data_IF_205649993267
#
_entry.id   IF_205649993267
#
_cell.length_a   1.000
_cell.length_b   1.000
_cell.length_c   1.000
_cell.angle_alpha   90.00
_cell.angle_beta   90.00
_cell.angle_gamma   90.00
#
_symmetry.space_group_name_H-M   'P 1'
#
loop_
_entity.id
_entity.type
_entity.pdbx_description
1 polymer ?
#
# COMPACT_ATOMS: atom_id res chain seq x y z
N UNK A 1 4.08 69.71 46.21
CA UNK A 1 4.99 68.94 46.91
C UNK A 1 4.78 67.50 46.85
N UNK A 2 4.68 66.40 45.52
CA UNK A 2 5.87 65.64 46.06
C UNK A 2 6.37 65.10 44.59
N UNK A 3 6.92 65.58 43.17
CA UNK A 3 8.34 64.61 43.29
C UNK A 3 8.25 62.85 42.77
N UNK A 4 7.83 62.22 41.63
CA UNK A 4 8.98 62.16 40.74
C UNK A 4 9.69 60.35 40.84
N UNK A 5 9.69 59.51 40.00
CA UNK A 5 10.16 58.71 39.90
C UNK A 5 9.93 57.41 40.68
N UNK A 6 9.40 56.43 39.39
CA UNK A 6 8.74 55.12 39.71
C UNK A 6 8.95 54.27 38.03
N UNK A 7 10.39 54.98 37.45
CA UNK A 7 10.18 54.35 36.10
C UNK A 7 11.75 53.75 36.67
N UNK A 8 12.40 52.52 37.69
CA UNK A 8 13.48 51.87 37.71
C UNK A 8 12.96 50.13 37.43
N UNK A 9 14.04 49.68 36.68
CA UNK A 9 14.41 48.55 36.44
C UNK A 9 13.51 47.78 35.28
N UNK A 10 13.75 48.12 34.02
CA UNK A 10 13.56 47.69 32.89
C UNK A 10 15.09 47.01 32.24
N UNK A 11 15.61 46.16 32.17
CA UNK A 11 17.05 45.58 32.13
C UNK A 11 16.82 46.49 30.52
N UNK A 12 18.24 47.38 30.11
CA UNK A 12 18.73 47.54 29.12
C UNK A 12 18.87 46.88 27.76
N UNK A 13 18.62 46.94 27.14
CA UNK A 13 19.47 45.91 26.20
C UNK A 13 21.00 45.92 26.23
N UNK A 14 21.33 45.01 26.29
CA UNK A 14 22.88 44.68 26.27
C UNK A 14 23.67 45.27 24.96
N UNK A 15 24.59 46.35 25.47
CA UNK A 15 25.54 46.82 23.47
C UNK A 15 25.86 45.53 23.08
N UNK A 16 24.67 45.02 21.84
CA UNK A 16 25.76 44.24 20.64
C UNK A 16 27.12 44.14 20.81
N UNK A 17 27.75 43.29 20.95
CA UNK A 17 29.15 43.31 20.67
C UNK A 17 29.73 44.30 19.37
N UNK A 18 30.41 44.52 19.21
CA UNK A 18 30.66 45.87 18.23
C UNK A 18 30.88 45.32 17.38
N UNK A 19 31.16 44.07 16.78
CA UNK A 19 31.44 43.16 15.40
C UNK A 19 31.06 43.11 14.70
N UNK A 20 29.68 43.06 14.42
CA UNK A 20 28.64 42.13 14.15
C UNK A 20 29.21 42.87 12.56
N UNK A 21 29.71 41.96 11.43
CA UNK A 21 29.51 42.64 10.22
C UNK A 21 27.93 42.37 9.71
N UNK A 22 27.30 43.47 8.72
CA UNK A 22 25.81 43.50 8.39
C UNK A 22 25.75 41.96 7.56
N UNK A 23 26.55 41.13 7.01
CA UNK A 23 26.53 40.11 6.29
C UNK A 23 26.24 38.91 7.56
N UNK A 24 27.18 39.03 9.15
CA UNK A 24 26.63 38.15 9.71
C UNK A 24 25.25 38.32 10.43
N UNK A 25 24.60 39.55 10.75
CA UNK A 25 23.26 39.55 10.93
C UNK A 25 22.22 39.08 10.51
N UNK A 26 22.47 39.34 8.89
CA UNK A 26 21.51 38.59 7.83
C UNK A 26 21.51 37.29 7.72
N UNK A 27 22.96 36.61 7.98
CA UNK A 27 22.85 34.76 8.64
C UNK A 27 22.50 34.22 9.44
N UNK A 28 22.21 35.27 10.46
CA UNK A 28 21.89 34.38 11.43
C UNK A 28 19.86 34.94 11.57
N UNK A 29 19.84 35.98 11.00
CA UNK A 29 18.23 35.71 10.63
C UNK A 29 17.70 34.75 10.09
N UNK A 30 18.46 34.68 8.57
CA UNK A 30 17.94 33.52 8.02
C UNK A 30 18.16 31.98 8.57
N UNK A 31 19.01 32.16 9.26
CA UNK A 31 19.05 30.48 10.35
C UNK A 31 17.95 30.76 11.03
N UNK A 32 17.72 31.97 11.89
CA UNK A 32 16.24 31.89 12.37
C UNK A 32 14.95 31.34 11.66
N UNK A 33 14.88 31.85 10.37
CA UNK A 33 13.55 31.59 9.94
C UNK A 33 13.77 30.13 9.37
N UNK A 34 14.85 29.32 8.97
CA UNK A 34 14.91 27.37 8.52
C UNK A 34 14.22 27.30 9.87
N UNK A 35 15.07 27.93 11.19
CA UNK A 35 14.29 27.29 12.39
C UNK A 35 12.89 27.12 12.39
N UNK A 36 12.28 27.90 12.17
CA UNK A 36 11.28 28.71 12.27
C UNK A 36 10.08 27.78 11.16
N UNK A 37 10.44 27.63 10.47
CA UNK A 37 10.38 27.11 8.92
C UNK A 37 10.84 25.15 9.35
N UNK A 38 11.34 25.05 10.09
CA UNK A 38 11.48 23.66 9.93
C UNK A 38 10.51 23.34 12.03
N UNK A 39 10.36 23.81 12.45
CA UNK A 39 9.37 23.84 13.79
C UNK A 39 7.92 23.54 13.11
N UNK A 40 7.82 24.45 12.08
CA UNK A 40 6.44 24.63 11.79
C UNK A 40 6.18 23.59 10.93
N UNK A 41 7.18 23.11 10.07
CA UNK A 41 7.23 21.43 9.01
C UNK A 41 6.15 20.50 9.22
N UNK A 42 6.20 20.26 10.43
CA UNK A 42 5.11 19.27 11.08
C UNK A 42 3.78 19.94 11.03
N UNK A 43 2.98 21.19 11.68
CA UNK A 43 2.06 21.52 11.75
C UNK A 43 0.77 21.46 10.46
N UNK A 44 1.07 20.39 9.36
CA UNK A 44 0.20 20.53 8.26
C UNK A 44 -0.75 18.85 8.55
N UNK A 45 -1.70 19.13 7.89
CA UNK A 45 -2.80 18.24 8.20
C UNK A 45 -2.44 16.95 6.88
N UNK A 46 -3.14 16.06 7.10
CA UNK A 46 -3.01 14.37 5.85
C UNK A 46 -4.18 13.35 6.65
N UNK A 47 -4.30 13.29 5.55
CA UNK A 47 -5.69 11.88 5.00
C UNK A 47 -5.41 10.65 5.83
N UNK A 48 -5.87 10.09 7.14
CA UNK A 48 -5.36 8.87 7.49
C UNK A 48 -6.43 8.27 6.28
N UNK A 49 -5.86 6.45 6.57
CA UNK A 49 -6.17 5.29 5.72
C UNK A 49 -8.13 5.14 5.67
N UNK A 50 -8.35 5.78 6.66
CA UNK A 50 -9.40 5.54 7.31
C UNK A 50 -10.90 7.21 7.14
N UNK A 51 -10.07 7.84 6.33
CA UNK A 51 -10.81 9.11 5.91
C UNK A 51 -10.83 9.97 7.08
N UNK A 52 -9.68 10.00 7.54
CA UNK A 52 -9.57 10.85 9.40
C UNK A 52 -8.56 12.32 8.69
N UNK A 53 -9.19 13.17 9.14
CA UNK A 53 -7.95 14.38 9.19
C UNK A 53 -7.43 14.29 10.63
N UNK A 54 -5.79 14.00 9.96
CA UNK A 54 -4.62 13.75 11.70
C UNK A 54 -3.75 14.82 11.13
N UNK A 55 -2.93 15.28 12.36
CA UNK A 55 -1.92 16.16 12.12
C UNK A 55 -0.88 15.55 11.39
N UNK A 56 0.15 15.81 10.84
CA UNK A 56 1.32 14.98 9.91
C UNK A 56 1.77 14.55 11.42
N UNK A 57 2.21 15.28 12.55
CA UNK A 57 2.65 14.57 14.43
C UNK A 57 1.84 13.58 14.51
N UNK A 58 0.64 13.56 14.67
CA UNK A 58 -0.26 12.35 15.12
C UNK A 58 0.07 11.11 14.20
N UNK A 59 -0.24 11.06 12.65
CA UNK A 59 -0.01 10.07 11.60
C UNK A 59 1.34 9.39 11.71
N UNK A 60 2.38 10.51 12.39
CA UNK A 60 3.72 9.82 12.57
C UNK A 60 3.46 9.25 14.11
N UNK A 61 3.26 9.77 15.14
CA UNK A 61 2.78 8.88 16.08
C UNK A 61 2.36 7.62 16.37
N UNK A 62 0.96 7.33 15.13
CA UNK A 62 0.46 6.68 14.79
C UNK A 62 0.97 5.23 13.87
N UNK A 63 2.25 6.08 13.20
CA UNK A 63 3.15 5.04 12.26
C UNK A 63 3.92 4.10 13.38
N UNK A 64 4.29 4.62 14.35
CA UNK A 64 5.59 4.67 15.43
C UNK A 64 5.29 3.58 16.26
N UNK A 65 3.79 3.52 16.20
CA UNK A 65 2.97 2.53 17.85
C UNK A 65 2.79 2.02 16.43
N UNK A 66 2.39 1.31 15.54
CA UNK A 66 2.38 0.69 14.71
C UNK A 66 3.27 -0.38 14.22
N UNK A 67 4.72 0.06 13.45
CA UNK A 67 5.47 -0.06 13.54
C UNK A 67 6.13 -1.19 15.16
N UNK A 68 6.04 -0.65 16.18
CA UNK A 68 6.39 -0.75 17.40
C UNK A 68 5.73 -2.57 17.69
N UNK A 69 4.12 -2.21 17.29
CA UNK A 69 3.48 -3.67 17.75
C UNK A 69 3.85 -4.45 16.88
N UNK A 70 4.11 -4.09 15.45
CA UNK A 70 4.37 -5.17 14.40
C UNK A 70 5.43 -6.06 14.44
N UNK A 71 6.79 -5.21 15.48
CA UNK A 71 7.86 -5.64 15.40
C UNK A 71 7.58 -6.36 17.10
N UNK A 72 7.22 -6.07 18.12
CA UNK A 72 6.94 -7.05 19.34
C UNK A 72 6.84 -8.11 19.25
N UNK A 73 5.45 -7.57 17.86
CA UNK A 73 4.43 -9.31 17.41
C UNK A 73 5.42 -10.41 16.43
N UNK A 74 6.66 -9.68 15.81
CA UNK A 74 7.31 -10.69 15.17
C UNK A 74 8.73 -11.01 15.75
N UNK A 75 8.89 -10.00 16.85
CA UNK A 75 9.83 -10.78 17.75
C UNK A 75 9.31 -12.35 19.01
N UNK A 76 7.85 -12.11 18.91
CA UNK A 76 7.59 -13.64 19.22
C UNK A 76 7.22 -14.48 17.82
N UNK A 77 7.44 -14.82 17.13
CA UNK A 77 7.57 -15.48 16.04
C UNK A 77 6.46 -15.38 15.13
N UNK A 78 5.32 -14.33 15.54
CA UNK A 78 3.87 -13.95 14.71
C UNK A 78 4.72 -14.02 12.86
N UNK A 79 3.85 -14.22 11.77
CA UNK A 79 3.96 -14.84 10.79
C UNK A 79 3.06 -13.95 10.16
N UNK A 80 2.13 -13.16 10.63
CA UNK A 80 1.01 -12.66 10.27
C UNK A 80 0.96 -11.18 9.57
N UNK A 81 2.11 -10.53 9.69
CA UNK A 81 2.67 -9.42 9.10
C UNK A 81 3.49 -9.46 7.94
N UNK A 82 4.12 -10.91 7.66
CA UNK A 82 4.64 -11.33 6.11
C UNK A 82 3.83 -10.82 4.92
N UNK A 83 4.80 -10.05 4.24
CA UNK A 83 4.20 -10.25 2.56
C UNK A 83 4.50 -10.96 1.88
N UNK A 84 3.73 -11.58 0.90
CA UNK A 84 4.10 -12.34 -0.49
C UNK A 84 5.38 -11.83 -1.09
N UNK A 85 5.93 -11.95 -1.83
CA UNK A 85 6.65 -11.76 -2.61
C UNK A 85 6.40 -11.38 -4.28
N UNK A 86 6.39 -10.07 -4.43
CA UNK A 86 6.10 -9.51 -5.99
C UNK A 86 5.92 -10.24 -6.78
N UNK A 87 6.77 -10.59 -6.95
CA UNK A 87 6.93 -11.51 -8.16
C UNK A 87 5.71 -12.90 -8.05
N UNK A 88 5.94 -13.34 -7.01
CA UNK A 88 4.66 -14.97 -6.59
C UNK A 88 3.69 -13.82 -6.62
N UNK A 89 2.95 -12.79 -6.23
CA UNK A 89 1.63 -12.59 -6.68
C UNK A 89 1.36 -12.03 -7.59
N UNK A 90 2.17 -11.34 -8.55
CA UNK A 90 2.25 -10.89 -10.21
C UNK A 90 1.92 -12.64 -11.06
N UNK A 91 3.31 -13.56 -10.99
CA UNK A 91 3.10 -14.70 -11.18
C UNK A 91 1.84 -15.59 -11.04
N UNK A 92 1.04 -15.35 -9.71
CA UNK A 92 -0.13 -16.39 -9.65
C UNK A 92 -1.11 -15.46 -10.45
N UNK A 93 -1.32 -14.73 -10.74
CA UNK A 93 -2.31 -13.66 -11.41
C UNK A 93 -2.17 -13.87 -12.42
N UNK A 94 -0.60 -13.77 -13.28
CA UNK A 94 -0.66 -13.79 -14.91
C UNK A 94 -0.96 -15.36 -15.03
N UNK A 95 -0.63 -16.04 -14.25
CA UNK A 95 -0.62 -17.83 -14.75
C UNK A 95 -2.58 -17.95 -14.90
N UNK A 96 -2.92 -17.44 -13.55
CA UNK A 96 -4.68 -17.74 -13.97
C UNK A 96 -4.91 -16.91 -15.34
N UNK A 97 -4.68 -15.83 -15.41
CA UNK A 97 -5.12 -14.79 -16.27
C UNK A 97 -4.81 -15.47 -18.13
N UNK A 98 -3.22 -15.92 -18.14
CA UNK A 98 -3.31 -16.56 -19.16
C UNK A 98 -3.61 -17.89 -19.73
N UNK A 99 -4.06 -18.96 -18.01
CA UNK A 99 -4.89 -20.03 -18.72
C UNK A 99 -5.92 -19.83 -19.46
N UNK A 100 -6.86 -18.99 -18.57
CA UNK A 100 -8.42 -18.97 -18.29
C UNK A 100 -9.01 -17.97 -19.39
N UNK A 101 -8.25 -17.45 -19.68
CA UNK A 101 -8.52 -16.08 -20.78
C UNK A 101 -8.69 -16.78 -22.27
N UNK A 102 -7.89 -17.36 -22.80
CA UNK A 102 -7.87 -17.80 -24.32
C UNK A 102 -8.95 -19.36 -24.15
N UNK A 103 -8.91 -20.14 -23.13
CA UNK A 103 -10.35 -20.66 -22.88
C UNK A 103 -11.38 -19.79 -22.70
N UNK A 104 -12.08 -19.04 -21.71
CA UNK A 104 -12.92 -18.30 -21.75
C UNK A 104 -13.42 -17.42 -22.99
N UNK A 105 -12.11 -16.76 -23.75
CA UNK A 105 -12.48 -16.98 -24.99
C UNK A 105 -12.62 -17.50 -25.96
N UNK A 106 -12.83 -18.72 -26.00
CA UNK A 106 -13.05 -19.94 -27.02
C UNK A 106 -14.38 -19.90 -26.88
N UNK A 107 -15.23 -19.90 -25.53
CA UNK A 107 -16.22 -20.23 -25.09
C UNK A 107 -17.23 -19.35 -25.86
N UNK A 108 -16.56 -17.64 -25.24
CA UNK A 108 -17.55 -16.89 -25.79
C UNK A 108 -17.72 -16.76 -27.54
N UNK A 109 -16.45 -17.04 -28.02
CA UNK A 109 -16.56 -17.13 -29.31
C UNK A 109 -17.64 -18.47 -30.03
N UNK A 110 -17.38 -19.94 -29.30
CA UNK A 110 -18.56 -20.81 -29.49
C UNK A 110 -19.94 -20.39 -29.26
N UNK A 111 -19.93 -19.63 -28.11
CA UNK A 111 -21.81 -19.28 -28.05
C UNK A 111 -22.29 -18.05 -28.89
N UNK A 112 -21.10 -17.23 -29.17
CA UNK A 112 -21.36 -16.09 -30.14
C UNK A 112 -21.41 -16.83 -31.34
N UNK A 113 -20.69 -17.64 -32.14
CA UNK A 113 -20.57 -18.08 -33.50
C UNK A 113 -20.05 -17.31 -34.31
N UNK A 114 -18.78 -17.25 -33.63
CA UNK A 114 -17.70 -16.01 -34.10
C UNK A 114 -17.02 -16.58 -35.69
N UNK A 115 -17.34 -15.79 -36.19
CA UNK A 115 -16.31 -16.05 -37.62
C UNK A 115 -14.99 -15.75 -37.70
N UNK A 116 -14.31 -16.51 -37.55
CA UNK A 116 -12.68 -16.45 -37.41
C UNK A 116 -12.16 -15.73 -38.88
N UNK A 117 -13.07 -15.50 -39.75
CA UNK A 117 -12.27 -14.85 -40.58
C UNK A 117 -12.65 -13.38 -41.07
N UNK A 118 -13.70 -12.82 -40.06
CA UNK A 118 -14.02 -11.73 -39.66
C UNK A 118 -13.19 -11.11 -38.79
N UNK A 119 -12.35 -10.74 -38.24
CA UNK A 119 -11.36 -10.14 -37.30
C UNK A 119 -12.31 -8.68 -36.74
N UNK A 120 -12.94 -8.05 -37.14
CA UNK A 120 -13.69 -6.92 -36.70
C UNK A 120 -14.85 -7.28 -36.28
N UNK A 121 -15.77 -8.49 -36.54
CA UNK A 121 -16.80 -8.94 -36.36
C UNK A 121 -17.53 -8.68 -34.83
N UNK A 122 -18.66 -7.84 -34.47
CA UNK A 122 -19.33 -7.45 -33.27
C UNK A 122 -19.14 -8.89 -32.46
N UNK A 123 -19.24 -9.98 -32.90
CA UNK A 123 -19.42 -10.97 -31.90
C UNK A 123 -18.27 -11.29 -31.54
N UNK A 124 -17.08 -11.27 -32.36
CA UNK A 124 -16.00 -11.39 -31.41
C UNK A 124 -15.26 -10.65 -30.64
N UNK A 125 -15.58 -8.93 -30.86
CA UNK A 125 -15.39 -8.15 -29.89
C UNK A 125 -16.24 -8.18 -28.82
N UNK A 126 -17.47 -8.35 -28.59
CA UNK A 126 -18.07 -9.18 -27.34
C UNK A 126 -17.53 -10.49 -26.64
N UNK A 127 -17.38 -11.60 -27.45
CA UNK A 127 -16.60 -12.32 -26.96
C UNK A 127 -15.23 -12.05 -26.33
N UNK A 128 -14.73 -10.81 -26.71
CA UNK A 128 -13.33 -10.60 -25.85
C UNK A 128 -13.69 -10.19 -25.08
N UNK A 129 -14.88 -9.22 -24.85
CA UNK A 129 -15.04 -8.47 -23.81
C UNK A 129 -15.61 -9.18 -22.38
N UNK A 130 -16.39 -9.77 -23.09
CA UNK A 130 -17.61 -10.93 -21.97
C UNK A 130 -16.17 -11.88 -21.16
N UNK A 131 -15.50 -12.18 -21.70
CA UNK A 131 -13.73 -13.44 -21.37
C UNK A 131 -13.56 -12.40 -20.53
N UNK A 132 -12.65 -10.94 -20.96
CA UNK A 132 -11.86 -10.33 -19.77
C UNK A 132 -13.06 -9.65 -18.91
N UNK A 133 -14.07 -9.41 -18.91
CA UNK A 133 -15.02 -9.23 -17.40
C UNK A 133 -15.18 -10.72 -16.98
N UNK A 134 -15.36 -11.95 -17.59
CA UNK A 134 -15.22 -13.02 -16.90
C UNK A 134 -13.97 -13.25 -16.09
N UNK A 135 -12.96 -13.35 -16.90
CA UNK A 135 -11.75 -13.78 -15.85
C UNK A 135 -10.88 -12.49 -15.16
N UNK A 136 -11.24 -11.74 -15.22
CA UNK A 136 -11.05 -10.48 -14.51
C UNK A 136 -11.74 -10.31 -13.56
N UNK A 137 -12.88 -10.44 -13.68
CA UNK A 137 -13.80 -10.04 -12.74
C UNK A 137 -13.84 -11.01 -11.23
N UNK A 138 -13.84 -12.57 -11.96
CA UNK A 138 -12.98 -13.71 -10.95
C UNK A 138 -11.88 -13.55 -10.19
N UNK A 139 -11.27 -13.09 -11.09
CA UNK A 139 -10.01 -12.67 -10.14
C UNK A 139 -10.15 -12.08 -9.19
N UNK A 140 -10.39 -10.46 -9.96
CA UNK A 140 -10.55 -9.28 -8.88
C UNK A 140 -11.53 -9.68 -7.61
N UNK A 141 -12.70 -10.57 -7.94
CA UNK A 141 -13.88 -10.63 -6.51
C UNK A 141 -13.13 -11.73 -5.76
N UNK A 142 -12.45 -12.86 -6.38
CA UNK A 142 -11.27 -13.56 -5.38
C UNK A 142 -10.26 -12.99 -4.41
N UNK A 143 -9.44 -11.80 -5.33
CA UNK A 143 -8.54 -10.97 -4.82
C UNK A 143 -9.49 -10.23 -3.54
N UNK A 144 -9.89 -9.33 -3.60
CA UNK A 144 -11.16 -8.67 -3.06
C UNK A 144 -11.51 -9.39 -1.67
N UNK A 145 -12.23 -10.86 -2.08
CA UNK A 145 -12.39 -11.60 -0.52
C UNK A 145 -11.16 -12.24 0.31
N UNK A 146 -9.80 -12.58 -0.67
CA UNK A 146 -9.07 -12.76 -0.13
C UNK A 146 -8.39 -11.57 0.85
N UNK A 147 -8.40 -10.66 0.30
CA UNK A 147 -7.73 -9.19 1.08
C UNK A 147 -8.58 -8.76 2.21
N UNK A 148 -10.15 -9.16 2.28
CA UNK A 148 -11.03 -8.60 3.57
C UNK A 148 -10.67 -9.76 4.24
N UNK A 149 -10.50 -10.93 4.08
CA UNK A 149 -10.78 -11.92 5.28
C UNK A 149 -8.58 -11.72 5.90
N UNK A 150 -8.36 -10.80 5.85
CA UNK A 150 -6.82 -10.54 6.20
C UNK A 150 -7.07 -10.05 7.53
N UNK A 151 -8.24 -9.98 7.98
CA UNK A 151 -8.31 -9.32 9.37
C UNK A 151 -9.10 -10.16 10.27
N UNK A 152 -9.37 -11.82 10.46
CA UNK A 152 -9.16 -13.08 10.65
C UNK A 152 -8.01 -13.35 10.57
N UNK A 153 -6.90 -13.03 10.24
CA UNK A 153 -5.39 -14.41 10.12
C UNK A 153 -4.65 -14.28 11.90
N UNK A 154 -4.80 -15.15 11.92
CA UNK A 154 -3.96 -15.75 13.41
C UNK A 154 -2.73 -15.38 12.83
N UNK A 155 -1.65 -15.84 14.31
CA UNK A 155 -0.29 -15.53 14.13
C UNK A 155 0.74 -16.55 13.33
N UNK A 156 -0.22 -17.65 13.10
CA UNK A 156 0.49 -18.43 11.91
C UNK A 156 0.31 -18.61 10.32
N UNK A 157 -0.69 -17.27 10.30
CA UNK A 157 -1.27 -17.08 8.79
C UNK A 157 -2.40 -18.26 8.72
N UNK A 158 -3.47 -18.61 9.21
CA UNK A 158 -4.33 -19.32 9.20
C UNK A 158 -5.70 -18.68 9.56
N UNK A 159 -6.46 -18.94 9.09
CA UNK A 159 -8.04 -18.89 9.35
C UNK A 159 -8.08 -19.70 10.62
N UNK A 160 -8.58 -18.64 11.73
CA UNK A 160 -9.06 -19.33 12.98
C UNK A 160 -10.72 -19.38 13.03
N UNK A 161 -11.02 -20.69 12.63
CA UNK A 161 -12.70 -21.16 12.74
C UNK A 161 -13.61 -20.73 13.15
N UNK A 162 -12.98 -20.57 14.97
CA UNK A 162 -13.56 -20.70 16.18
C UNK A 162 -13.66 -19.26 16.40
N UNK A 163 -13.05 -18.08 15.76
CA UNK A 163 -12.89 -17.02 15.98
C UNK A 163 -13.75 -15.96 14.56
N UNK A 164 -14.03 -16.53 13.73
CA UNK A 164 -14.87 -16.07 12.76
C UNK A 164 -16.29 -15.73 12.96
N UNK A 165 -16.50 -14.73 12.62
CA UNK A 165 -17.77 -14.31 12.74
C UNK A 165 -18.91 -14.92 11.34
N UNK A 166 -19.79 -14.68 11.78
CA UNK A 166 -21.04 -15.59 10.70
C UNK A 166 -21.06 -15.19 9.46
N UNK A 167 -20.54 -13.74 9.30
CA UNK A 167 -20.67 -12.82 8.04
C UNK A 167 -19.25 -13.46 7.06
N UNK A 168 -18.64 -13.74 8.12
CA UNK A 168 -17.02 -13.89 7.43
C UNK A 168 -16.86 -15.66 6.88
N UNK A 169 -17.73 -16.58 7.89
CA UNK A 169 -17.72 -17.94 7.38
C UNK A 169 -18.83 -17.78 6.19
N UNK A 170 -19.56 -17.29 6.14
CA UNK A 170 -20.63 -17.22 4.62
C UNK A 170 -19.70 -16.36 3.47
N UNK A 171 -18.64 -15.54 3.97
CA UNK A 171 -18.09 -15.25 2.79
C UNK A 171 -16.96 -16.29 1.78
N UNK A 172 -16.56 -16.82 3.17
CA UNK A 172 -15.69 -18.19 3.06
C UNK A 172 -16.26 -19.43 2.28
N UNK A 173 -18.02 -19.12 2.43
CA UNK A 173 -18.61 -20.94 1.96
C UNK A 173 -19.15 -20.12 0.76
N UNK A 174 -18.89 -18.56 0.33
CA UNK A 174 -19.78 -17.99 -1.21
C UNK A 174 -18.12 -18.43 -1.67
N UNK A 175 -17.07 -18.19 -1.74
CA UNK A 175 -15.80 -18.50 -2.26
C UNK A 175 -15.70 -19.97 -2.99
N UNK A 176 -15.66 -20.81 -1.09
CA UNK A 176 -15.65 -21.84 -1.76
C UNK A 176 -17.08 -22.24 -3.26
N UNK A 177 -17.88 -21.77 -2.78
CA UNK A 177 -19.22 -22.22 -4.20
C UNK A 177 -18.79 -21.54 -5.67
N UNK A 178 -18.08 -20.05 -5.00
CA UNK A 178 -17.92 -19.53 -6.77
C UNK A 178 -16.54 -20.35 -7.39
N UNK A 179 -15.32 -21.28 -6.87
CA UNK A 179 -14.54 -21.64 -6.83
C UNK A 179 -15.17 -22.92 -7.25
N UNK A 180 -16.38 -23.42 -7.01
CA UNK A 180 -16.66 -24.86 -7.05
C UNK A 180 -17.16 -24.57 -8.28
N UNK A 181 -18.15 -23.79 -8.83
CA UNK A 181 -18.72 -23.71 -9.80
C UNK A 181 -17.86 -23.00 -10.74
N UNK A 182 -16.96 -22.48 -10.51
CA UNK A 182 -15.70 -22.25 -12.16
C UNK A 182 -15.02 -23.84 -12.44
N UNK A 183 -15.43 -24.68 -11.66
CA UNK A 183 -14.37 -25.96 -11.70
C UNK A 183 -15.16 -26.98 -12.58
N UNK A 184 -16.81 -26.41 -11.98
CA UNK A 184 -17.51 -27.28 -12.68
C UNK A 184 -17.90 -26.77 -13.92
N UNK A 185 -17.84 -25.61 -14.13
CA UNK A 185 -18.08 -24.82 -15.76
C UNK A 185 -16.59 -24.98 -16.49
N UNK A 186 -15.77 -25.61 -15.98
CA UNK A 186 -14.37 -26.02 -16.52
C UNK A 186 -14.52 -27.44 -16.80
N UNK A 187 -15.11 -28.72 -16.24
CA UNK A 187 -15.04 -29.45 -16.31
C UNK A 187 -16.50 -30.14 -17.60
N UNK A 188 -17.26 -29.34 -17.32
CA UNK A 188 -18.38 -29.60 -18.10
C UNK A 188 -18.38 -29.24 -19.60
N UNK A 189 -17.31 -27.88 -19.67
CA UNK A 189 -16.83 -27.72 -21.19
C UNK A 189 -16.22 -27.98 -21.87
N UNK A 190 -14.71 -28.56 -20.92
CA UNK A 190 -13.78 -29.71 -21.70
C UNK A 190 -14.38 -31.09 -21.94
N UNK A 191 -15.13 -31.21 -21.61
CA UNK A 191 -15.93 -32.45 -21.22
C UNK A 191 -16.57 -32.43 -22.88
N UNK A 192 -17.58 -31.65 -22.76
CA UNK A 192 -18.31 -31.19 -23.87
C UNK A 192 -17.48 -31.38 -25.35
N UNK A 193 -15.95 -30.82 -25.18
CA UNK A 193 -15.14 -30.77 -26.12
C UNK A 193 -14.91 -32.21 -26.48
N UNK A 194 -14.11 -32.59 -25.51
CA UNK A 194 -13.57 -33.69 -25.52
C UNK A 194 -14.36 -34.88 -26.40
N UNK A 195 -16.14 -35.09 -26.43
CA UNK A 195 -16.84 -36.12 -26.41
C UNK A 195 -17.02 -35.15 -28.36
N UNK A 196 -17.09 -33.61 -28.15
CA UNK A 196 -17.25 -33.48 -29.86
C UNK A 196 -16.26 -33.88 -30.39
N UNK A 197 -15.06 -33.83 -30.10
CA UNK A 197 -13.88 -34.85 -30.48
C UNK A 197 -13.78 -35.60 -30.55
N UNK A 198 -14.95 -36.97 -30.41
CA UNK A 198 -14.85 -38.16 -30.57
C UNK A 198 -14.17 -39.23 -29.62
N UNK A 199 -13.35 -38.19 -28.68
CA UNK A 199 -12.91 -38.90 -27.49
C UNK A 199 -13.00 -39.34 -26.29
N UNK A 200 -14.09 -40.17 -26.48
CA UNK A 200 -14.70 -40.19 -24.87
C UNK A 200 -14.52 -40.32 -23.60
N UNK A 201 -13.25 -41.99 -24.04
CA UNK A 201 -12.67 -42.07 -22.80
C UNK A 201 -11.45 -40.97 -22.28
N UNK A 202 -11.11 -40.27 -23.09
CA UNK A 202 -9.74 -39.10 -23.21
C UNK A 202 -10.08 -37.89 -22.10
N UNK A 203 -11.85 -37.75 -22.97
CA UNK A 203 -12.88 -36.48 -22.55
C UNK A 203 -12.61 -36.24 -21.01
N UNK A 204 -13.00 -37.29 -20.28
CA UNK A 204 -13.78 -37.39 -18.63
C UNK A 204 -11.94 -37.07 -18.36
N UNK A 205 -11.27 -37.57 -18.44
CA UNK A 205 -9.77 -37.38 -17.74
C UNK A 205 -9.53 -35.98 -17.52
N UNK A 206 -9.20 -35.76 -18.91
CA UNK A 206 -8.77 -34.23 -19.69
C UNK A 206 -9.61 -32.88 -18.92
N UNK A 207 -10.75 -33.26 -18.75
CA UNK A 207 -12.05 -32.22 -17.97
C UNK A 207 -12.06 -32.21 -16.75
N UNK A 208 -11.37 -33.57 -15.70
CA UNK A 208 -11.36 -33.56 -14.80
C UNK A 208 -9.97 -32.92 -13.97
N UNK A 209 -8.67 -32.91 -15.36
CA UNK A 209 -7.26 -32.42 -14.69
C UNK A 209 -7.42 -30.93 -14.61
N UNK A 210 -8.13 -30.37 -16.22
CA UNK A 210 -8.45 -29.19 -16.22
C UNK A 210 -8.64 -28.27 -15.39
N UNK A 211 -10.05 -29.15 -14.73
CA UNK A 211 -10.97 -28.56 -13.78
C UNK A 211 -10.11 -28.24 -12.42
N UNK A 212 -9.68 -29.35 -12.17
CA UNK A 212 -9.09 -29.38 -11.03
C UNK A 212 -7.65 -28.35 -10.78
N UNK A 213 -6.65 -27.87 -12.21
CA UNK A 213 -5.67 -27.12 -12.18
C UNK A 213 -6.62 -25.99 -11.92
N UNK A 214 -7.49 -25.59 -12.64
CA UNK A 214 -8.60 -24.42 -12.53
C UNK A 214 -8.94 -24.06 -10.68
N UNK A 215 -9.22 -24.78 -10.40
CA UNK A 215 -10.03 -25.32 -9.00
C UNK A 215 -8.37 -24.57 -8.33
N UNK A 216 -7.36 -25.32 -8.17
CA UNK A 216 -6.19 -25.27 -7.45
C UNK A 216 -5.68 -23.46 -7.89
N UNK A 217 -5.80 -22.93 -9.00
CA UNK A 217 -4.92 -21.69 -9.78
C UNK A 217 -6.11 -20.84 -9.01
N UNK A 218 -6.98 -20.56 -8.98
CA UNK A 218 -8.31 -19.82 -8.32
C UNK A 218 -7.99 -19.85 -7.01
N UNK A 219 -8.01 -21.05 -6.60
CA UNK A 219 -7.67 -20.73 -4.98
C UNK A 219 -5.87 -20.41 -4.33
N UNK A 220 -4.85 -20.85 -5.53
CA UNK A 220 -3.97 -19.75 -5.45
C UNK A 220 -4.17 -18.20 -5.42
N UNK A 221 -5.18 -17.85 -5.96
CA UNK A 221 -5.15 -16.34 -6.22
C UNK A 221 -5.74 -15.70 -4.76
N UNK A 222 -6.84 -16.37 -4.43
CA UNK A 222 -7.58 -16.26 -2.95
C UNK A 222 -6.36 -16.07 -1.96
N UNK A 223 -5.63 -17.40 -2.11
CA UNK A 223 -4.80 -17.66 -0.78
C UNK A 223 -3.41 -16.39 -0.86
N UNK A 224 -2.97 -16.26 -2.20
CA UNK A 224 -1.97 -15.16 -1.91
C UNK A 224 -2.28 -13.83 -1.77
N UNK A 225 -3.70 -13.09 -1.94
CA UNK A 225 -4.21 -12.35 -1.77
C UNK A 225 -4.07 -12.07 0.24
N UNK A 226 -4.92 -13.44 0.75
CA UNK A 226 -5.14 -14.01 1.61
C UNK A 226 -3.93 -13.21 2.54
N UNK A 227 -2.72 -14.48 2.28
CA UNK A 227 -1.53 -14.16 2.90
C UNK A 227 -0.80 -12.51 2.70
N UNK A 228 -0.92 -12.46 2.13
CA UNK A 228 -0.35 -10.64 1.64
C UNK A 228 -0.51 -9.90 2.94
N UNK A 229 0.61 -9.91 3.59
CA UNK A 229 0.55 -8.94 4.80
C UNK A 229 -0.56 -8.66 5.80
N UNK A 230 -1.07 -7.73 6.67
CA UNK A 230 -2.06 -7.44 7.34
C UNK A 230 -2.06 -6.10 7.26
N UNK A 231 -3.79 -5.73 7.91
CA UNK A 231 -4.09 -4.65 7.64
C UNK A 231 -3.24 -3.55 8.41
N UNK A 232 -2.57 -3.93 9.41
CA UNK A 232 -1.83 -2.69 10.13
C UNK A 232 -0.75 -2.16 9.57
N UNK A 233 0.00 -3.25 8.43
CA UNK A 233 1.25 -3.05 7.74
C UNK A 233 0.58 -2.02 6.35
N UNK A 234 -0.82 -2.32 6.07
CA UNK A 234 -1.21 -1.25 5.18
C UNK A 234 -1.43 0.00 5.44
N UNK A 235 -1.85 0.38 6.87
CA UNK A 235 -1.79 1.03 7.27
C UNK A 235 -0.55 2.48 7.70
N UNK A 236 0.15 1.17 8.39
CA UNK A 236 1.60 1.84 8.68
C UNK A 236 2.09 2.55 7.47
N UNK A 237 2.23 1.58 6.09
CA UNK A 237 2.44 2.30 5.03
C UNK A 237 1.76 3.33 4.79
N UNK A 238 0.68 3.96 4.51
CA UNK A 238 -0.27 4.97 4.21
C UNK A 238 -0.07 6.06 5.05
N UNK A 239 0.33 5.62 6.40
CA UNK A 239 0.70 6.89 7.25
C UNK A 239 2.53 7.80 6.69
N UNK A 240 3.10 6.25 6.69
CA UNK A 240 4.39 6.59 6.48
C UNK A 240 4.66 7.27 5.23
N UNK A 241 3.66 7.28 4.15
CA UNK A 241 3.48 7.88 2.84
C UNK A 241 3.24 9.01 2.65
N UNK A 242 2.06 9.54 3.91
CA UNK A 242 1.95 11.00 4.11
C UNK A 242 3.12 11.88 4.76
N UNK A 243 3.47 10.73 5.84
CA UNK A 243 3.96 11.92 6.68
C UNK A 243 5.49 12.10 5.78
N UNK A 244 5.79 11.60 5.56
CA UNK A 244 7.34 11.35 4.57
C UNK A 244 7.61 12.60 3.61
N UNK A 245 6.81 13.84 2.54
CA UNK A 245 7.37 14.90 2.00
C UNK A 245 7.23 15.80 3.87
N UNK A 246 6.50 15.82 4.33
CA UNK A 246 6.80 16.41 5.54
C UNK A 246 8.04 16.73 6.76
N UNK A 247 8.72 15.43 6.45
CA UNK A 247 9.60 14.59 7.33
C UNK A 247 11.08 15.08 6.48
N UNK A 248 10.68 15.12 5.22
CA UNK A 248 11.56 15.66 4.13
C UNK A 248 12.35 17.02 4.14
N UNK A 249 10.98 17.98 4.29
CA UNK A 249 10.66 19.19 4.05
C UNK A 249 11.74 19.71 5.47
N UNK A 250 11.35 19.41 6.80
CA UNK A 250 11.63 19.38 8.23
C UNK A 250 13.26 18.85 8.00
N UNK A 251 13.53 18.25 7.29
CA UNK A 251 15.34 17.76 7.32
C UNK A 251 16.35 18.59 6.21
N UNK A 252 15.15 19.00 5.29
CA UNK A 252 16.18 20.21 4.43
C UNK A 252 16.54 21.38 4.81
N UNK A 253 14.82 21.70 5.79
CA UNK A 253 15.34 23.29 6.48
C UNK A 253 16.25 22.95 7.55
N UNK A 254 16.56 21.90 8.58
CA UNK A 254 17.47 21.76 9.24
C UNK A 254 18.99 21.73 9.11
N UNK A 255 18.95 21.49 7.95
CA UNK A 255 20.40 20.67 7.08
C UNK A 255 20.82 22.25 6.57
N UNK A 256 19.89 23.36 5.72
CA UNK A 256 20.41 24.48 5.59
C UNK A 256 20.48 25.18 6.90
N UNK A 257 19.57 24.97 7.91
CA UNK A 257 19.79 26.09 9.06
C UNK A 257 21.75 26.14 9.71
N UNK A 258 21.79 24.57 9.71
CA UNK A 258 23.14 24.06 10.35
C UNK A 258 24.47 24.50 9.40
N UNK A 259 24.28 24.24 8.28
CA UNK A 259 25.05 24.69 6.78
C UNK A 259 25.18 26.39 7.42
N UNK A 260 24.47 27.41 7.52
CA UNK A 260 24.54 28.56 7.57
C UNK A 260 24.99 28.52 8.90
N UNK A 261 24.68 28.36 10.06
CA UNK A 261 25.33 28.37 11.41
C UNK A 261 26.67 28.15 11.00
N UNK A 262 27.49 27.10 10.57
CA UNK A 262 28.93 27.02 10.50
C UNK A 262 29.05 28.18 9.51
N UNK A 263 28.91 28.36 8.26
CA UNK A 263 28.83 30.00 7.62
C UNK A 263 29.39 30.99 9.37
N UNK A 264 28.33 31.20 9.74
CA UNK A 264 28.09 32.62 10.33
C UNK A 264 29.75 32.22 11.87
N UNK A 265 29.27 31.05 12.33
CA UNK A 265 30.48 30.84 13.22
C UNK A 265 32.05 31.02 12.76
N UNK A 266 32.32 30.57 11.16
CA UNK A 266 33.69 30.94 10.23
C UNK A 266 33.57 32.35 10.15
N UNK A 267 32.69 33.49 9.95
CA UNK A 267 32.67 34.52 9.89
C UNK A 267 33.19 35.50 11.28
N UNK A 268 32.55 34.56 12.23
CA UNK A 268 33.09 35.34 13.70
C UNK A 268 34.46 35.49 13.81
N UNK A 269 34.48 34.04 13.67
CA UNK A 269 36.44 33.83 14.26
C UNK A 269 36.83 34.58 13.17
N UNK A 270 37.11 34.74 11.83
CA UNK A 270 37.67 35.71 11.01
C UNK A 270 37.80 36.82 11.60
N UNK A 271 36.88 37.41 12.26
CA UNK A 271 36.40 39.02 12.39
C UNK A 271 37.16 39.16 13.76
N UNK A 272 37.06 37.95 14.50
CA UNK A 272 37.84 38.02 15.89
C UNK A 272 39.92 37.53 15.85
N UNK A 273 40.18 37.37 14.71
CA UNK A 273 41.18 37.13 14.79
C UNK A 273 42.12 38.57 13.65
N UNK A 274 41.01 39.54 13.07
CA UNK A 274 41.35 40.38 12.88
C UNK A 274 41.48 41.98 13.55
N UNK A 275 40.60 41.71 14.50
CA UNK A 275 41.14 42.95 15.60
C UNK A 275 42.25 42.32 16.95
N UNK A 276 42.83 41.14 16.88
CA UNK A 276 43.88 40.99 17.16
C UNK A 276 45.50 41.49 16.24
#
# INVERSE_FOLDING_TARGET
MTSTDQTRNLPLPQPRPRAETPAGDLLLARVQELNYRSARAMDGHVVGPHGQNLTVGEAQARAELIDRLIELEQLRGSLRHRRVGRVTRVLTLLTVTVVDLPIMLWLASSVFNVDWSDPLGLPLAISIVISVLATGGAATALHHLGHNQRQHKNAKRQLDWAKLSAGSKLSLVTVGLLVGLMGVVMFVRVYTEGVLSGMNDLAVLMAVLVALVMVVSATLVFWTAFRDGSLEQDDLRHYSDAVRPFLAAKREYEDQAHELSCQYDLLRRQAGRAEE
#
